data_IF_672634183599
#
_entry.id   IF_672634183599
#
_cell.length_a   1.000
_cell.length_b   1.000
_cell.length_c   1.000
_cell.angle_alpha   90.00
_cell.angle_beta   90.00
_cell.angle_gamma   90.00
#
_symmetry.space_group_name_H-M   'P 1'
#
loop_
_entity.id
_entity.type
_entity.pdbx_description
1 polymer ?
#
# COMPACT_ATOMS: atom_id res chain seq x y z
N UNK A 1 25.13 8.23 -32.41
CA UNK A 1 23.96 9.13 -32.04
C UNK A 1 22.95 8.06 -31.69
N UNK A 2 22.72 6.67 -31.90
CA UNK A 2 21.66 5.79 -31.11
C UNK A 2 21.71 5.72 -29.95
N UNK A 3 23.28 5.00 -29.52
CA UNK A 3 23.41 5.08 -28.36
C UNK A 3 23.45 5.79 -27.87
N UNK A 4 23.85 7.24 -27.89
CA UNK A 4 23.75 8.33 -26.61
C UNK A 4 22.00 8.39 -26.26
N UNK A 5 21.18 8.33 -26.81
CA UNK A 5 19.69 8.44 -26.49
C UNK A 5 19.49 6.93 -25.79
N UNK A 6 20.06 6.02 -26.31
CA UNK A 6 19.72 4.32 -24.98
C UNK A 6 20.57 4.96 -23.98
N UNK A 7 21.37 5.43 -23.33
CA UNK A 7 22.27 5.65 -22.68
C UNK A 7 21.01 6.91 -21.46
N UNK A 8 20.86 7.99 -22.56
CA UNK A 8 20.34 8.86 -21.89
C UNK A 8 18.64 8.36 -21.14
N UNK A 9 18.19 7.19 -22.19
CA UNK A 9 16.88 6.30 -21.53
C UNK A 9 17.14 5.50 -20.31
N UNK A 10 18.19 4.86 -19.82
CA UNK A 10 18.51 4.43 -18.64
C UNK A 10 18.59 5.03 -17.58
N UNK A 11 19.02 6.46 -17.67
CA UNK A 11 19.73 7.68 -16.61
C UNK A 11 17.86 8.09 -16.13
N UNK A 12 16.86 8.30 -17.06
CA UNK A 12 16.09 8.56 -17.03
C UNK A 12 15.13 7.41 -15.95
N UNK A 13 15.38 6.41 -16.32
CA UNK A 13 14.46 5.33 -15.23
C UNK A 13 14.98 5.05 -14.13
N UNK A 14 16.41 5.49 -13.63
CA UNK A 14 16.67 5.59 -12.03
C UNK A 14 16.09 6.28 -11.23
N UNK A 15 15.62 7.59 -11.80
CA UNK A 15 14.87 8.51 -11.11
C UNK A 15 13.08 8.14 -11.02
N UNK A 16 12.70 7.35 -11.27
CA UNK A 16 11.62 6.56 -11.11
C UNK A 16 11.37 6.37 -9.54
N UNK A 17 11.99 6.08 -8.91
CA UNK A 17 12.04 5.95 -7.42
C UNK A 17 11.76 6.78 -6.68
N UNK A 18 11.46 8.09 -6.63
CA UNK A 18 11.61 9.03 -5.77
C UNK A 18 10.43 9.88 -5.27
N UNK A 19 8.71 9.21 -5.59
CA UNK A 19 7.75 9.68 -5.43
C UNK A 19 7.69 9.18 -4.29
N UNK A 20 8.17 9.15 -3.33
CA UNK A 20 8.20 9.31 -1.87
C UNK A 20 6.33 9.86 -1.62
N UNK A 21 5.54 9.70 -1.41
CA UNK A 21 4.22 10.43 -1.04
C UNK A 21 3.97 10.35 0.33
N UNK A 22 4.03 11.88 1.09
CA UNK A 22 4.10 12.00 2.36
C UNK A 22 3.23 11.25 3.61
N UNK A 23 3.91 10.34 4.31
CA UNK A 23 3.02 10.10 5.38
C UNK A 23 1.39 10.08 5.50
N UNK A 24 1.43 12.05 5.08
CA UNK A 24 0.03 12.49 5.52
C UNK A 24 -0.72 12.01 4.42
N UNK A 25 -0.27 11.59 3.24
CA UNK A 25 -1.33 11.83 1.84
C UNK A 25 -1.40 10.36 1.96
N UNK A 26 -0.43 9.10 2.07
CA UNK A 26 -0.70 7.67 2.61
C UNK A 26 -1.87 7.77 3.52
N UNK A 27 -1.89 8.09 4.79
CA UNK A 27 -2.67 8.54 5.67
C UNK A 27 -4.04 8.42 4.86
N UNK A 28 -4.34 9.89 4.80
CA UNK A 28 -5.33 10.33 3.64
C UNK A 28 -6.15 9.64 3.07
N UNK A 29 -5.61 8.59 1.85
CA UNK A 29 -5.43 7.70 1.01
C UNK A 29 -6.44 6.55 1.60
N UNK A 30 -5.48 6.11 2.51
CA UNK A 30 -6.22 5.18 2.88
C UNK A 30 -7.52 5.07 3.63
N UNK A 31 -7.69 6.37 4.63
CA UNK A 31 -9.14 6.53 4.84
C UNK A 31 -9.88 6.54 4.13
N UNK A 32 -9.62 6.89 2.75
CA UNK A 32 -10.89 7.57 1.72
C UNK A 32 -10.78 6.08 0.96
N UNK A 33 -9.99 5.14 0.94
CA UNK A 33 -10.30 4.05 0.53
C UNK A 33 -10.81 3.30 1.64
N UNK A 34 -11.01 3.19 2.82
CA UNK A 34 -12.22 2.18 3.84
C UNK A 34 -13.31 3.08 3.67
N UNK A 35 -13.54 4.86 3.36
CA UNK A 35 -15.12 5.28 3.38
C UNK A 35 -15.74 4.87 2.49
N UNK A 36 -15.18 5.15 1.05
CA UNK A 36 -15.46 4.64 -0.15
C UNK A 36 -15.62 3.21 -0.70
N UNK A 37 -14.60 2.56 0.44
CA UNK A 37 -15.17 1.13 -0.04
C UNK A 37 -16.58 0.17 0.84
N UNK A 38 -16.71 1.18 1.89
CA UNK A 38 -17.62 0.83 2.78
C UNK A 38 -19.10 1.77 2.26
N UNK A 39 -19.02 2.83 1.74
CA UNK A 39 -20.15 3.04 1.27
C UNK A 39 -20.46 3.00 -0.37
N UNK A 40 -20.07 2.43 -0.91
CA UNK A 40 -20.25 1.95 -2.22
C UNK A 40 -20.22 0.44 -2.00
N UNK A 41 -19.59 -0.20 -1.51
CA UNK A 41 -19.44 -1.93 -1.34
C UNK A 41 -18.62 -2.39 -2.50
N UNK A 42 -16.97 -1.54 -2.44
CA UNK A 42 -15.74 -1.08 -3.51
C UNK A 42 -14.83 -2.55 -2.27
N UNK A 43 -14.68 -3.75 -2.46
CA UNK A 43 -13.92 -4.96 -2.33
C UNK A 43 -12.34 -4.87 -2.43
N UNK A 44 -12.55 -4.19 -3.02
CA UNK A 44 -10.77 -3.54 -4.05
C UNK A 44 -10.32 -2.31 -2.90
N UNK A 45 -10.96 -1.24 -2.93
CA UNK A 45 -10.90 -0.48 -1.95
C UNK A 45 -10.69 -0.99 -0.26
N UNK A 46 -12.03 -1.49 -0.21
CA UNK A 46 -11.74 -2.04 1.46
C UNK A 46 -10.59 -2.99 1.83
N UNK A 47 -10.04 -3.93 0.75
CA UNK A 47 -8.52 -4.47 0.68
C UNK A 47 -7.67 -3.53 1.13
N UNK A 48 -7.38 -2.20 -0.23
CA UNK A 48 -6.33 -1.43 -0.28
C UNK A 48 -6.43 -0.80 1.16
N UNK A 49 -7.45 -0.30 2.03
CA UNK A 49 -7.47 -0.09 3.17
C UNK A 49 -6.92 -0.73 4.68
N UNK A 50 -6.78 -2.20 4.24
CA UNK A 50 -6.02 -2.89 5.40
C UNK A 50 -4.55 -3.13 5.12
N UNK A 51 -3.91 -3.31 6.30
CA UNK A 51 -2.42 -3.94 6.21
C UNK A 51 -2.67 -5.38 5.91
N UNK A 52 -1.76 -6.10 5.20
CA UNK A 52 -1.92 -7.55 4.88
C UNK A 52 -1.64 -8.41 6.35
N UNK A 53 -0.52 -7.79 6.82
CA UNK A 53 -0.19 -8.17 7.99
C UNK A 53 -1.01 -7.64 9.31
N UNK A 54 -2.12 -7.52 9.61
CA UNK A 54 -2.92 -7.74 10.64
C UNK A 54 -2.61 -8.66 11.40
N UNK A 55 -1.36 -8.65 11.97
CA UNK A 55 -1.36 -9.85 13.23
C UNK A 55 -2.41 -9.40 14.16
N UNK A 56 -3.36 -10.19 14.49
CA UNK A 56 -3.73 -10.55 16.02
C UNK A 56 -2.73 -10.64 17.00
N UNK A 57 -2.52 -9.43 17.16
CA UNK A 57 -1.49 -9.90 18.46
C UNK A 57 -2.77 -9.60 19.56
N UNK A 58 -3.36 -10.44 20.26
CA UNK A 58 -3.58 -10.48 21.71
C UNK A 58 -5.15 -11.07 21.33
N UNK A 59 -5.44 -12.00 21.89
CA UNK A 59 -6.67 -12.76 22.74
C UNK A 59 -7.77 -13.72 21.87
N UNK A 60 -6.78 -14.59 20.98
CA UNK A 60 -7.28 -15.59 20.65
C UNK A 60 -6.70 -16.70 21.33
N UNK A 61 -7.24 -17.15 22.55
CA UNK A 61 -6.38 -18.27 23.51
C UNK A 61 -6.75 -19.08 22.41
N UNK A 62 -5.69 -19.68 22.14
CA UNK A 62 -5.72 -21.09 21.45
C UNK A 62 -7.17 -22.49 22.29
N UNK A 63 -8.23 -22.67 21.52
CA UNK A 63 -8.95 -23.25 22.90
C UNK A 63 -8.71 -24.97 22.90
N UNK A 64 -7.41 -25.41 22.43
CA UNK A 64 -7.01 -26.91 22.98
C UNK A 64 -5.98 -26.22 24.40
N UNK A 65 -5.44 -25.23 24.00
CA UNK A 65 -4.70 -24.86 25.41
C UNK A 65 -4.93 -23.58 26.71
N UNK A 66 -5.86 -23.10 26.28
CA UNK A 66 -6.31 -22.18 27.11
C UNK A 66 -5.50 -20.42 27.21
N UNK A 67 -4.41 -21.08 26.48
CA UNK A 67 -3.68 -19.41 27.04
C UNK A 67 -3.11 -19.04 25.63
#
# INVERSE_FOLDING_TARGET
>A
MKSLLIALSLLISINLSAQETSDKEQIETTLNNYIDGFYQGDTLKLKASLKPRLYKFGYWKNKDTGT
#
